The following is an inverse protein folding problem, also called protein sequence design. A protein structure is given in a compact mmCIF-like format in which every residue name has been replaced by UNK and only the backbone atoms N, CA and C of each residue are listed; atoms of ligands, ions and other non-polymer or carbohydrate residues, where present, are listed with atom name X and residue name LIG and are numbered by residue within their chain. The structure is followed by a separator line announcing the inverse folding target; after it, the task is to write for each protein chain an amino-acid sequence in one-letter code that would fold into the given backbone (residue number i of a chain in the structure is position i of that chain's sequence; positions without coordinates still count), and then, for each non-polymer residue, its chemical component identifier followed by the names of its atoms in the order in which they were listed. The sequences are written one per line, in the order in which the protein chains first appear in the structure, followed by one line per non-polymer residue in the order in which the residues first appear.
data_IF_664107428619
#
_entry.id   IF_664107428619
#
_cell.length_a   1.000
_cell.length_b   1.000
_cell.length_c   1.000
_cell.angle_alpha   90.00
_cell.angle_beta   90.00
_cell.angle_gamma   90.00
#
_symmetry.space_group_name_H-M   'P 1'
#
loop_
_entity.id
_entity.type
_entity.pdbx_description
1 polymer ?
#
# COMPACT_ATOMS: atom_id res chain seq x y z
N UNK A 1 -15.96 -30.11 14.03
CA UNK A 1 -16.51 -29.55 14.72
C UNK A 1 -16.42 -28.05 14.77
N UNK A 2 -16.91 -27.70 14.06
CA UNK A 2 -17.22 -25.79 13.53
C UNK A 2 -17.72 -25.27 14.38
N UNK A 3 -16.98 -24.87 14.91
CA UNK A 3 -17.70 -23.52 16.34
C UNK A 3 -18.74 -22.79 15.75
N UNK A 4 -19.43 -22.20 16.13
CA UNK A 4 -20.53 -21.19 15.87
C UNK A 4 -20.19 -20.19 14.99
N UNK A 5 -20.89 -19.98 13.93
CA UNK A 5 -20.49 -18.31 13.25
C UNK A 5 -19.67 -17.51 13.98
N UNK A 6 -20.02 -17.21 15.52
CA UNK A 6 -19.68 -15.99 16.34
C UNK A 6 -18.76 -16.69 16.96
N UNK A 7 -18.50 -18.00 16.86
CA UNK A 7 -16.88 -18.06 17.26
C UNK A 7 -15.90 -18.33 16.09
N UNK A 8 -16.30 -18.18 15.36
CA UNK A 8 -15.69 -18.33 14.16
C UNK A 8 -14.95 -16.72 13.89
N UNK A 9 -16.29 -16.01 13.94
CA UNK A 9 -16.29 -14.26 13.98
C UNK A 9 -15.05 -13.92 14.97
N UNK A 10 -14.90 -13.95 16.19
CA UNK A 10 -14.81 -14.07 17.14
C UNK A 10 -12.88 -14.51 17.05
N UNK A 11 -12.61 -15.66 16.71
CA UNK A 11 -11.20 -16.14 16.57
C UNK A 11 -10.51 -14.95 15.19
N UNK A 12 -11.51 -15.15 14.62
CA UNK A 12 -10.84 -13.99 12.77
C UNK A 12 -10.64 -12.74 13.72
N UNK A 13 -11.08 -12.13 14.64
CA UNK A 13 -11.42 -10.77 15.19
C UNK A 13 -10.42 -10.46 15.91
N UNK A 14 -9.60 -11.81 17.00
CA UNK A 14 -8.46 -11.78 17.65
C UNK A 14 -7.08 -12.07 16.55
N UNK A 15 -7.60 -12.83 15.66
CA UNK A 15 -6.54 -13.12 14.84
C UNK A 15 -5.90 -11.66 14.28
N UNK A 16 -6.91 -10.88 13.86
CA UNK A 16 -6.92 -9.92 12.86
C UNK A 16 -6.13 -8.47 14.05
N UNK A 17 -6.34 -8.45 15.15
CA UNK A 17 -5.65 -7.34 16.09
C UNK A 17 -4.37 -8.08 16.25
N UNK A 18 -4.21 -9.08 16.12
CA UNK A 18 -2.43 -9.90 16.38
C UNK A 18 -1.62 -9.50 14.96
N UNK A 19 -2.46 -9.79 13.87
CA UNK A 19 -1.92 -9.56 12.71
C UNK A 19 -1.29 -7.62 12.52
N UNK A 20 -1.98 -7.21 13.35
CA UNK A 20 -2.54 -5.69 13.27
C UNK A 20 -0.95 -5.10 14.10
N UNK A 21 -0.74 -6.08 15.51
CA UNK A 21 0.20 -5.92 16.21
C UNK A 21 1.33 -6.46 15.86
N UNK A 22 1.41 -7.31 15.11
CA UNK A 22 2.64 -7.78 14.23
C UNK A 22 3.04 -6.88 13.14
N UNK A 23 2.33 -5.90 12.58
CA UNK A 23 2.45 -5.16 11.67
C UNK A 23 2.19 -6.12 10.03
N UNK A 24 1.79 -7.07 10.32
CA UNK A 24 1.19 -8.03 9.16
C UNK A 24 -0.54 -7.42 8.87
N UNK A 25 -0.48 -6.18 8.36
CA UNK A 25 -1.89 -5.42 7.37
C UNK A 25 -2.51 -6.15 6.81
N UNK A 26 -1.50 -6.91 6.12
CA UNK A 26 -2.11 -7.93 4.61
C UNK A 26 -2.94 -8.83 5.22
N UNK A 27 -2.43 -9.78 6.11
CA UNK A 27 -2.97 -10.52 6.97
C UNK A 27 -4.43 -10.32 7.77
N UNK A 28 -4.55 -9.41 8.28
CA UNK A 28 -5.51 -8.56 9.21
C UNK A 28 -6.40 -8.28 8.37
N UNK A 29 -6.35 -7.25 7.07
CA UNK A 29 -7.54 -7.28 5.77
C UNK A 29 -8.25 -8.21 5.92
N UNK A 30 -7.87 -9.56 5.24
CA UNK A 30 -8.15 -10.84 4.96
C UNK A 30 -8.86 -11.32 5.69
N UNK A 31 -8.54 -11.37 7.23
CA UNK A 31 -9.48 -12.05 8.10
C UNK A 31 -10.57 -10.97 8.74
N UNK A 32 -9.96 -9.51 8.43
CA UNK A 32 -11.57 -8.56 8.86
C UNK A 32 -12.19 -8.85 7.40
N UNK A 33 -12.23 -8.92 6.26
CA UNK A 33 -13.06 -9.32 5.08
C UNK A 33 -13.59 -10.36 5.30
N UNK A 34 -13.44 -11.45 5.63
CA UNK A 34 -14.05 -12.50 5.87
C UNK A 34 -15.35 -12.43 6.86
N UNK A 35 -14.83 -11.86 8.40
CA UNK A 35 -15.97 -11.46 9.41
C UNK A 35 -17.12 -10.44 8.88
N UNK A 36 -16.73 -9.41 7.70
CA UNK A 36 -17.59 -8.69 7.32
C UNK A 36 -18.75 -9.44 6.29
N UNK A 37 -17.41 -10.88 5.47
CA UNK A 37 -18.82 -11.08 4.58
C UNK A 37 -19.92 -11.84 5.58
N UNK A 38 -19.76 -12.07 6.33
CA UNK A 38 -20.76 -13.48 7.04
C UNK A 38 -21.44 -12.13 8.16
N UNK A 39 -20.78 -11.35 9.07
CA UNK A 39 -22.00 -10.25 9.63
C UNK A 39 -20.83 -8.86 9.48
N UNK A 40 -21.47 -8.27 8.60
CA UNK A 40 -20.99 -6.97 8.26
C UNK A 40 -21.41 -6.00 9.93
N UNK A 41 -21.67 -6.48 10.65
CA UNK A 41 -21.98 -5.34 12.04
C UNK A 41 -21.33 -6.03 13.37
N UNK A 42 -20.17 -6.89 13.03
CA UNK A 42 -19.64 -7.67 13.65
C UNK A 42 -19.00 -6.58 14.40
N UNK A 43 -19.21 -6.10 15.62
CA UNK A 43 -18.41 -5.04 16.01
C UNK A 43 -18.06 -4.06 15.27
N UNK A 44 -16.66 -3.96 15.96
CA UNK A 44 -15.94 -2.49 15.26
C UNK A 44 -15.10 -2.90 14.07
N UNK A 45 -15.39 -3.93 13.70
CA UNK A 45 -14.88 -4.84 12.58
C UNK A 45 -14.37 -4.27 11.06
N UNK A 46 -15.24 -3.54 10.81
CA UNK A 46 -15.75 -2.63 9.90
C UNK A 46 -14.26 -1.46 9.58
N UNK A 47 -14.42 -0.67 10.86
CA UNK A 47 -13.69 0.41 11.45
C UNK A 47 -12.14 -0.30 11.52
N UNK A 48 -11.65 -1.63 12.31
CA UNK A 48 -10.71 -2.07 11.85
C UNK A 48 -10.09 -2.08 10.91
N UNK A 49 -11.36 -2.92 9.91
CA UNK A 49 -11.04 -2.74 8.49
C UNK A 49 -10.17 -1.48 7.99
N UNK A 50 -10.66 -0.88 8.02
CA UNK A 50 -10.44 0.38 7.40
C UNK A 50 -9.06 1.42 7.63
N UNK A 51 -8.83 0.95 9.38
CA UNK A 51 -7.42 1.10 9.85
C UNK A 51 -6.69 0.18 9.05
N UNK A 52 -7.29 -1.11 9.36
CA UNK A 52 -5.63 -2.06 8.84
C UNK A 52 -5.64 -1.57 6.79
N UNK A 53 -6.24 -1.02 5.97
CA UNK A 53 -6.26 -1.01 4.74
C UNK A 53 -5.32 0.31 4.84
N UNK A 54 -5.33 1.55 5.42
CA UNK A 54 -4.57 2.57 5.67
C UNK A 54 -3.60 2.52 5.58
N UNK A 55 -3.24 1.34 6.78
CA UNK A 55 -1.74 1.27 6.74
C UNK A 55 -1.15 0.35 5.98
N UNK A 56 -2.11 -0.78 5.59
CA UNK A 56 -1.24 -1.43 3.94
C UNK A 56 -0.75 -0.56 2.87
N UNK A 57 -2.23 0.66 2.68
CA UNK A 57 -1.58 1.54 1.25
C UNK A 57 -0.28 2.23 1.61
N UNK A 58 -0.21 2.65 3.07
CA UNK A 58 1.28 3.41 3.39
C UNK A 58 2.64 2.63 2.92
N UNK A 59 2.54 1.17 2.96
CA UNK A 59 3.46 0.43 2.90
C UNK A 59 3.63 0.31 1.66
N UNK A 60 2.93 -0.19 0.84
CA UNK A 60 2.63 -0.70 -0.74
C UNK A 60 2.81 0.51 -1.54
N UNK A 61 2.94 2.19 -1.42
CA UNK A 61 3.39 2.96 -2.36
C UNK A 61 4.72 3.50 -3.01
N UNK A 62 5.28 3.48 -1.61
CA UNK A 62 6.65 3.18 -2.11
C UNK A 62 7.54 2.58 -2.97
N UNK A 63 6.94 1.47 -3.22
CA UNK A 63 7.84 1.11 -5.16
C UNK A 63 7.21 1.10 -6.15
N UNK A 64 5.40 1.41 -6.23
CA UNK A 64 5.10 1.59 -7.69
C UNK A 64 5.44 2.86 -7.95
N UNK A 65 5.55 3.91 -7.38
CA UNK A 65 5.56 5.34 -7.85
C UNK A 65 7.28 5.46 -8.08
N UNK A 66 8.01 4.64 -7.66
CA UNK A 66 9.68 5.24 -7.70
C UNK A 66 9.83 4.19 -9.65
N UNK A 67 9.07 3.11 -9.63
CA UNK A 67 9.07 2.16 -11.05
C UNK A 67 8.58 3.20 -12.08
N UNK A 68 8.07 3.50 -11.91
CA UNK A 68 6.46 4.26 -13.20
C UNK A 68 7.75 5.41 -13.32
N UNK A 69 8.07 5.95 -12.83
CA UNK A 69 8.62 7.87 -12.58
C UNK A 69 10.02 7.30 -13.48
N UNK A 70 10.78 6.32 -13.54
CA UNK A 70 11.68 5.44 -14.42
C UNK A 70 11.51 5.52 -15.84
N UNK A 71 10.15 4.78 -16.04
CA UNK A 71 9.98 4.10 -17.13
C UNK A 71 9.25 5.53 -17.89
N UNK A 72 8.69 6.36 -17.27
CA UNK A 72 8.32 7.13 -18.47
C UNK A 72 8.94 8.43 -18.98
N UNK A 73 10.16 8.32 -17.84
CA UNK A 73 11.54 9.06 -18.47
C UNK A 73 12.41 8.43 -19.92
N UNK A 74 12.79 7.19 -19.40
CA UNK A 74 13.72 6.76 -20.47
C UNK A 74 12.21 6.37 -21.64
N UNK A 75 11.07 6.08 -21.87
CA UNK A 75 10.75 6.36 -23.19
C UNK A 75 10.55 7.74 -23.69
N UNK A 76 10.63 9.05 -23.38
CA UNK A 76 10.72 10.39 -23.40
C UNK A 76 12.07 10.37 -24.22
N UNK A 77 13.28 9.63 -23.58
CA UNK A 77 14.24 10.12 -23.87
C UNK A 77 14.67 9.31 -25.20
N UNK A 78 14.58 8.29 -26.16
CA UNK A 78 14.62 7.28 -26.76
C UNK A 78 13.70 7.95 -28.23
N UNK A 79 12.74 8.86 -27.59
CA UNK A 79 11.71 9.34 -29.24
C UNK A 79 12.65 10.43 -29.66
N UNK A 80 13.28 11.03 -28.68
CA UNK A 80 13.95 12.45 -29.26
C UNK A 80 15.16 12.42 -29.95
N UNK A 81 15.59 11.02 -30.03
CA UNK A 81 16.91 10.93 -31.03
C UNK A 81 18.48 11.45 -30.08
N UNK A 82 18.58 11.27 -28.99
CA UNK A 82 19.42 11.52 -27.92
C UNK A 82 20.57 9.76 -27.85
N UNK A 83 21.38 9.75 -29.04
CA UNK A 83 22.02 9.27 -29.02
C UNK A 83 23.55 8.26 -28.24
N UNK A 84 23.62 9.04 -26.94
CA UNK A 84 24.37 9.48 -26.05
C UNK A 84 23.77 9.16 -24.58
N UNK A 85 24.77 7.40 -24.32
CA UNK A 85 24.35 6.58 -23.09
C UNK A 85 24.46 7.32 -21.87
N UNK A 86 25.35 8.49 -21.43
CA UNK A 86 25.21 9.10 -20.37
C UNK A 86 23.86 10.69 -20.13
N UNK A 87 23.09 10.56 -21.61
CA UNK A 87 22.26 11.54 -20.78
C UNK A 87 21.04 10.86 -20.46
N UNK A 88 21.00 9.51 -20.85
CA UNK A 88 19.78 8.56 -20.40
C UNK A 88 20.30 8.50 -18.81
N UNK A 89 21.19 8.36 -17.93
CA UNK A 89 21.57 8.12 -17.36
C UNK A 89 21.07 9.62 -16.03
N UNK A 90 21.79 10.95 -16.60
CA UNK A 90 21.52 11.87 -16.18
C UNK A 90 19.38 12.08 -16.08
N UNK A 91 18.75 11.88 -17.04
CA UNK A 91 17.62 11.79 -17.12
C UNK A 91 17.15 11.00 -16.25
N UNK A 92 17.56 10.00 -16.30
CA UNK A 92 16.69 8.65 -15.08
C UNK A 92 17.10 9.23 -13.73
N UNK A 93 18.52 9.88 -13.33
CA UNK A 93 18.64 10.36 -11.84
C UNK A 93 17.78 11.72 -11.51
N UNK A 94 17.35 12.37 -12.57
CA UNK A 94 16.49 13.72 -12.44
C UNK A 94 14.69 13.05 -12.19
N UNK A 95 14.81 12.33 -12.49
CA UNK A 95 13.35 11.71 -12.89
C UNK A 95 13.25 11.02 -11.08
N UNK A 96 14.30 10.22 -10.51
CA UNK A 96 14.17 9.61 -9.30
C UNK A 96 14.41 11.12 -8.61
N UNK A 97 14.77 11.97 -8.41
CA UNK A 97 15.10 12.99 -7.24
C UNK A 97 13.31 13.73 -7.41
N UNK A 98 13.37 13.89 -8.33
CA UNK A 98 11.97 14.88 -8.73
C UNK A 98 10.97 14.21 -7.67
N UNK A 99 10.75 12.29 -8.59
CA UNK A 99 9.93 11.81 -7.68
C UNK A 99 10.29 11.58 -6.16
N UNK A 100 11.67 11.71 -5.89
CA UNK A 100 11.34 11.78 -4.65
C UNK A 100 10.86 12.72 -3.71
N UNK A 101 10.96 14.05 -4.44
CA UNK A 101 10.50 15.32 -3.62
C UNK A 101 9.30 15.31 -4.12
N UNK A 102 8.63 14.86 -4.94
CA UNK A 102 6.73 14.81 -4.87
C UNK A 102 6.15 14.02 -3.78
N UNK A 103 6.81 12.76 -4.05
CA UNK A 103 6.34 11.59 -2.96
C UNK A 103 6.27 12.00 -1.29
N UNK A 104 7.48 12.83 -1.29
CA UNK A 104 8.00 13.69 0.32
C UNK A 104 6.88 14.87 0.36
N UNK A 105 6.92 15.38 0.10
CA UNK A 105 5.45 16.90 -0.32
C UNK A 105 3.91 16.05 0.16
N UNK A 106 3.83 15.16 -0.58
CA UNK A 106 2.36 14.77 -0.92
C UNK A 106 2.33 13.89 0.78
N UNK A 107 3.35 13.16 1.14
CA UNK A 107 3.94 12.92 2.98
C UNK A 107 3.46 13.26 3.65
N UNK A 108 3.90 15.41 3.30
CA UNK A 108 3.59 16.16 4.49
C UNK A 108 2.10 16.38 4.47
N UNK A 109 1.18 16.63 3.25
CA UNK A 109 -0.36 16.87 3.29
C UNK A 109 -0.61 16.03 3.93
N UNK A 110 -0.73 14.58 3.84
CA UNK A 110 -1.30 13.71 4.87
C UNK A 110 -0.71 13.50 6.06
N UNK A 111 -0.20 14.08 7.09
CA UNK A 111 0.05 14.29 8.48
C UNK A 111 -1.18 15.38 9.04
N UNK A 112 -1.77 16.20 8.83
CA UNK A 112 -2.42 16.98 9.23
C UNK A 112 -3.68 16.75 8.81
#
# INVERSE_FOLDING_TARGET
MTGTLEEQCSFLYQLAQEKMASGNYTGAVYALKEIIKYKPDYGDAAQLLEKARQHKKAQTFRLVVSLAGAVIFVGIGSGAGLDNDLWLFAFAFAGLLVGYVVANLVRGQATY
#
